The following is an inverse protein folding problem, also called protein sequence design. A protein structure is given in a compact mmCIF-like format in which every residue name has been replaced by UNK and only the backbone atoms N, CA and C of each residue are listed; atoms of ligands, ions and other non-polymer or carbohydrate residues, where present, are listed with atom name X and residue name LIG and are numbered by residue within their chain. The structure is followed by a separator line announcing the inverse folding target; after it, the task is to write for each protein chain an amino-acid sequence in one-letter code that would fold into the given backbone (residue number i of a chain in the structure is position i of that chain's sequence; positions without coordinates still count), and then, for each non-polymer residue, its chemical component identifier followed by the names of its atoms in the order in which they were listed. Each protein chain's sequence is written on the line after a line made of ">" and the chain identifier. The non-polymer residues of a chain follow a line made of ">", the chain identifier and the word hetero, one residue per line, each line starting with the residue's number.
data_IF_511556883978
#
_entry.id   IF_511556883978
#
_cell.length_a   1.000
_cell.length_b   1.000
_cell.length_c   1.000
_cell.angle_alpha   90.00
_cell.angle_beta   90.00
_cell.angle_gamma   90.00
#
_symmetry.space_group_name_H-M   'P 1'
#
loop_
_entity.id
_entity.type
_entity.pdbx_description
1 polymer ?
#
# COMPACT_ATOMS: atom_id res chain seq x y z
N UNK A 1 -10.24 9.65 -2.71
CA UNK A 1 -10.86 8.40 -2.51
C UNK A 1 -9.45 6.82 -2.81
N UNK A 2 -8.93 6.30 -1.67
CA UNK A 2 -8.18 5.53 -2.29
C UNK A 2 -8.97 4.15 -3.00
N UNK A 3 -8.48 4.20 -4.60
CA UNK A 3 -8.81 2.84 -4.88
C UNK A 3 -7.99 1.65 -4.27
N UNK A 4 -8.87 0.83 -3.52
CA UNK A 4 -8.33 -0.42 -2.96
C UNK A 4 -7.84 -1.34 -4.16
N UNK A 5 -6.99 -1.81 -4.70
CA UNK A 5 -6.45 -2.50 -5.98
C UNK A 5 -7.19 -4.11 -5.19
N UNK A 6 -8.51 -3.99 -4.61
CA UNK A 6 -8.53 -5.93 -3.99
C UNK A 6 -9.43 -5.89 -4.76
N UNK A 7 -9.88 -7.37 -4.89
CA UNK A 7 -10.49 -7.84 -5.50
C UNK A 7 -11.04 -8.82 -4.50
N UNK A 8 -12.50 -8.97 -4.45
CA UNK A 8 -13.28 -9.44 -3.01
C UNK A 8 -14.14 -10.62 -3.79
N UNK A 9 -13.81 -11.68 -3.54
CA UNK A 9 -14.37 -12.84 -3.98
C UNK A 9 -15.33 -13.04 -2.47
N UNK A 10 -16.88 -13.23 -3.05
CA UNK A 10 -18.17 -13.81 -2.06
C UNK A 10 -18.71 -15.14 -2.10
N UNK A 11 -17.75 -15.50 -1.27
CA UNK A 11 -18.63 -16.62 -0.92
C UNK A 11 -20.40 -17.23 -0.93
N UNK A 12 -20.55 -18.05 -1.45
CA UNK A 12 -22.59 -18.13 -1.75
C UNK A 12 -22.76 -19.04 -0.70
N UNK A 13 -21.57 -19.84 0.49
CA UNK A 13 -22.55 -20.96 1.19
C UNK A 13 -21.88 -20.58 2.62
N UNK A 14 -23.43 -20.35 3.36
CA UNK A 14 -23.33 -20.32 4.89
C UNK A 14 -22.38 -19.61 5.77
N UNK A 15 -21.08 -18.94 5.36
CA UNK A 15 -20.09 -18.79 6.54
C UNK A 15 -19.75 -17.67 5.98
N UNK A 16 -19.46 -16.52 5.61
CA UNK A 16 -19.33 -15.26 4.94
C UNK A 16 -18.04 -15.00 5.45
N UNK A 17 -17.18 -15.90 4.66
CA UNK A 17 -15.47 -15.52 4.43
C UNK A 17 -15.86 -14.61 3.07
N UNK A 18 -14.86 -13.70 3.58
CA UNK A 18 -14.68 -12.57 2.29
C UNK A 18 -13.41 -12.98 2.22
N UNK A 19 -12.68 -13.60 0.99
CA UNK A 19 -11.16 -13.62 0.74
C UNK A 19 -10.86 -12.13 -0.11
N UNK A 20 -9.79 -11.58 0.17
CA UNK A 20 -9.41 -10.31 -0.14
C UNK A 20 -7.80 -10.79 -0.88
N UNK A 21 -7.68 -10.26 -2.15
CA UNK A 21 -6.72 -10.42 -3.19
C UNK A 21 -6.25 -9.64 -3.86
N UNK A 22 -5.35 -9.10 -3.58
CA UNK A 22 -4.64 -7.90 -4.32
C UNK A 22 -4.55 -7.93 -5.17
N UNK A 23 -4.96 -6.67 -6.26
CA UNK A 23 -5.85 -7.45 -7.74
C UNK A 23 -4.01 -7.27 -8.77
N UNK A 24 -3.39 -7.30 -8.33
CA UNK A 24 -1.47 -7.30 -8.95
C UNK A 24 -1.48 -8.48 -8.57
N UNK A 25 -1.63 -9.24 -7.76
CA UNK A 25 -1.42 -10.79 -7.66
C UNK A 25 -2.27 -11.77 -8.55
N UNK A 26 -3.52 -11.76 -8.18
CA UNK A 26 -4.62 -11.96 -8.97
C UNK A 26 -4.50 -12.00 -10.28
N UNK A 27 -4.31 -10.68 -11.29
CA UNK A 27 -4.00 -10.48 -12.19
C UNK A 27 -2.43 -11.56 -12.93
N UNK A 28 -1.40 -11.43 -12.29
CA UNK A 28 -0.33 -12.22 -12.19
C UNK A 28 -0.36 -13.74 -12.17
N UNK A 29 -1.27 -13.92 -11.06
CA UNK A 29 -1.46 -15.37 -11.44
C UNK A 29 -2.13 -15.54 -12.79
N UNK A 30 -3.31 -15.29 -13.04
CA UNK A 30 -4.17 -15.48 -14.25
C UNK A 30 -3.29 -15.93 -15.83
N UNK A 31 -1.83 -14.86 -15.57
CA UNK A 31 -0.64 -14.93 -16.62
C UNK A 31 -0.22 -16.04 -16.41
N UNK A 32 0.29 -16.86 -15.44
CA UNK A 32 0.82 -17.96 -15.39
C UNK A 32 0.76 -19.25 -16.23
N UNK A 33 -0.89 -19.65 -17.04
CA UNK A 33 -1.31 -20.33 -17.73
C UNK A 33 -1.12 -22.08 -17.56
N UNK A 34 -1.65 -21.93 -16.46
CA UNK A 34 -1.42 -23.60 -15.46
C UNK A 34 -2.25 -24.71 -16.47
N UNK A 35 -1.50 -25.96 -17.11
CA UNK A 35 -2.27 -26.76 -17.32
C UNK A 35 -2.14 -28.35 -16.72
N UNK A 36 -2.88 -29.06 -17.60
CA UNK A 36 -3.09 -30.28 -16.85
C UNK A 36 -1.56 -30.89 -16.75
N UNK A 37 -1.21 -31.60 -15.72
CA UNK A 37 0.58 -32.53 -15.05
C UNK A 37 1.49 -31.16 -14.56
N UNK A 38 1.01 -29.73 -14.68
CA UNK A 38 1.82 -28.98 -14.12
C UNK A 38 2.15 -29.47 -12.74
N UNK A 39 3.14 -29.44 -12.11
CA UNK A 39 3.59 -29.75 -10.59
C UNK A 39 3.18 -27.87 -9.89
N UNK A 40 3.04 -27.63 -8.44
CA UNK A 40 2.91 -26.00 -7.70
C UNK A 40 3.69 -26.55 -6.42
N UNK A 41 3.48 -25.45 -6.03
CA UNK A 41 3.98 -25.45 -4.34
C UNK A 41 2.75 -24.25 -4.27
N UNK A 42 2.33 -24.58 -2.82
CA UNK A 42 0.98 -23.64 -2.19
C UNK A 42 2.02 -23.42 -0.96
N UNK A 43 1.68 -22.37 -0.05
CA UNK A 43 1.77 -22.16 0.99
C UNK A 43 0.71 -21.84 1.57
N UNK A 44 0.83 -22.88 3.38
CA UNK A 44 -0.34 -23.18 3.69
C UNK A 44 0.01 -23.17 5.31
N UNK A 45 -0.66 -22.57 6.21
CA UNK A 45 -0.26 -22.90 7.85
C UNK A 45 1.46 -23.02 8.03
N UNK A 46 2.09 -21.65 7.19
CA UNK A 46 3.42 -21.63 7.74
C UNK A 46 4.58 -22.34 7.00
N UNK A 47 3.77 -23.72 6.12
CA UNK A 47 4.51 -24.29 5.39
C UNK A 47 4.24 -24.62 3.77
N UNK A 48 5.47 -24.94 3.02
CA UNK A 48 5.31 -25.14 1.58
C UNK A 48 4.41 -26.57 1.29
N UNK A 49 3.75 -26.19 0.79
CA UNK A 49 2.63 -27.94 0.12
C UNK A 49 3.46 -28.19 -1.40
N UNK A 50 3.25 -29.17 -2.31
CA UNK A 50 3.31 -29.89 -3.18
C UNK A 50 2.55 -30.67 -4.24
N UNK A 51 1.75 -30.06 -5.18
CA UNK A 51 1.27 -31.08 -6.27
C UNK A 51 1.05 -30.70 -7.32
N UNK A 52 0.27 -31.29 -8.36
CA UNK A 52 -0.11 -31.94 -9.27
C UNK A 52 -1.62 -31.28 -10.04
N UNK A 53 -1.53 -30.10 -11.08
CA UNK A 53 -2.80 -29.81 -11.71
C UNK A 53 -3.49 -31.06 -12.35
N UNK A 54 -4.65 -31.57 -12.11
CA UNK A 54 -5.37 -32.78 -12.97
C UNK A 54 -5.88 -31.94 -13.89
N UNK A 55 -6.75 -31.16 -13.63
CA UNK A 55 -7.92 -30.05 -14.45
C UNK A 55 -7.84 -28.94 -14.58
N UNK A 56 -8.53 -28.31 -15.29
CA UNK A 56 -9.24 -26.87 -15.10
C UNK A 56 -10.72 -26.89 -15.36
N UNK A 57 -11.65 -26.49 -14.41
CA UNK A 57 -12.97 -27.36 -14.02
C UNK A 57 -13.44 -25.90 -13.54
N UNK A 58 -14.16 -25.58 -13.78
CA UNK A 58 -15.10 -23.99 -13.00
C UNK A 58 -15.67 -24.94 -11.18
N UNK A 59 -15.62 -24.48 -10.62
CA UNK A 59 -15.80 -24.55 -8.86
C UNK A 59 -17.45 -25.00 -9.00
N UNK A 60 -18.32 -23.83 -9.81
CA UNK A 60 -19.37 -23.76 -10.07
C UNK A 60 -20.28 -23.46 -11.24
N UNK A 61 -21.05 -24.48 -11.70
CA UNK A 61 -21.40 -24.42 -13.09
C UNK A 61 -22.27 -23.12 -13.66
N UNK A 62 -22.74 -22.76 -12.84
CA UNK A 62 -23.50 -21.31 -12.42
C UNK A 62 -22.28 -20.36 -13.16
N UNK A 63 -21.15 -20.27 -12.68
CA UNK A 63 -20.24 -19.14 -12.56
C UNK A 63 -19.05 -19.94 -13.22
N UNK A 64 -19.19 -20.27 -14.74
CA UNK A 64 -18.16 -20.78 -14.97
C UNK A 64 -16.67 -19.99 -15.82
N UNK A 65 -16.86 -18.76 -15.73
CA UNK A 65 -16.06 -17.75 -16.18
C UNK A 65 -15.27 -17.22 -14.43
N UNK A 66 -15.49 -17.92 -13.42
CA UNK A 66 -15.27 -17.65 -11.92
C UNK A 66 -13.68 -18.54 -12.12
N UNK A 67 -12.93 -17.85 -11.60
CA UNK A 67 -11.42 -18.25 -11.35
C UNK A 67 -11.06 -18.66 -10.12
N UNK A 68 -12.57 -18.62 -9.19
CA UNK A 68 -12.33 -19.30 -7.78
C UNK A 68 -12.49 -20.97 -7.83
N UNK A 69 -11.30 -21.24 -7.40
CA UNK A 69 -11.36 -22.64 -6.92
C UNK A 69 -11.50 -23.50 -8.43
N UNK A 70 -10.94 -22.81 -9.31
CA UNK A 70 -10.93 -23.45 -11.00
C UNK A 70 -9.83 -24.79 -11.17
N UNK A 71 -8.82 -24.79 -10.72
CA UNK A 71 -7.96 -25.87 -10.81
C UNK A 71 -8.07 -27.20 -9.70
N UNK A 72 -8.57 -28.24 -10.44
CA UNK A 72 -8.50 -29.33 -9.32
C UNK A 72 -7.18 -30.04 -9.39
N UNK A 73 -7.00 -30.46 -8.30
CA UNK A 73 -5.38 -30.80 -7.89
C UNK A 73 -5.46 -31.97 -6.81
N UNK A 74 -3.93 -32.88 -7.12
CA UNK A 74 -3.92 -33.30 -6.24
C UNK A 74 -2.58 -33.34 -5.58
N UNK A 75 -2.51 -33.36 -4.25
CA UNK A 75 -1.16 -32.88 -3.37
C UNK A 75 -0.25 -34.19 -3.56
N UNK A 76 0.80 -34.00 -3.35
CA UNK A 76 1.91 -35.21 -3.20
C UNK A 76 1.56 -36.33 -1.92
N UNK A 77 0.36 -35.67 -1.15
CA UNK A 77 0.12 -36.60 0.05
C UNK A 77 -0.95 -37.92 -0.55
N UNK A 78 -1.15 -37.38 -1.83
CA UNK A 78 -2.73 -37.97 -2.71
C UNK A 78 -4.18 -37.43 -2.36
N UNK A 79 -4.26 -36.72 -1.30
CA UNK A 79 -5.30 -36.01 -1.42
C UNK A 79 -5.46 -34.82 -2.60
N UNK A 80 -6.89 -34.92 -2.73
CA UNK A 80 -7.79 -33.92 -3.26
C UNK A 80 -8.47 -32.96 -3.14
N UNK A 81 -8.31 -32.19 -4.03
CA UNK A 81 -8.71 -30.52 -3.55
C UNK A 81 -8.85 -29.41 -4.77
N UNK A 82 -9.05 -28.36 -4.30
CA UNK A 82 -9.37 -27.55 -5.64
C UNK A 82 -8.63 -25.85 -4.83
N UNK A 83 -8.18 -25.60 -6.28
CA UNK A 83 -7.60 -24.24 -5.71
C UNK A 83 -7.71 -23.29 -7.12
N UNK A 84 -7.56 -21.95 -6.16
CA UNK A 84 -7.51 -20.92 -7.12
C UNK A 84 -6.49 -20.63 -7.92
N UNK A 85 -6.08 -19.76 -9.10
CA UNK A 85 -4.84 -19.76 -9.32
C UNK A 85 -4.16 -19.07 -8.73
N UNK A 86 -4.36 -18.30 -7.77
CA UNK A 86 -3.55 -17.32 -6.69
C UNK A 86 -3.25 -17.80 -5.40
N UNK A 87 -3.86 -19.21 -5.55
CA UNK A 87 -3.16 -19.79 -4.58
C UNK A 87 -2.12 -20.88 -4.79
N UNK A 88 -1.38 -20.83 -6.38
CA UNK A 88 -0.75 -21.58 -6.97
C UNK A 88 0.44 -21.08 -7.65
N UNK A 89 2.02 -21.55 -6.95
CA UNK A 89 3.20 -21.37 -7.21
C UNK A 89 4.10 -22.26 -8.08
N UNK A 90 4.83 -21.70 -8.56
CA UNK A 90 6.00 -22.56 -10.13
C UNK A 90 6.99 -23.47 -8.76
N UNK A 91 7.18 -24.87 -8.65
CA UNK A 91 8.06 -25.22 -8.49
C UNK A 91 9.68 -24.63 -8.69
N UNK A 92 10.53 -24.45 -8.04
CA UNK A 92 11.84 -23.93 -8.50
C UNK A 92 11.53 -22.46 -9.01
N UNK A 93 10.64 -21.65 -8.67
CA UNK A 93 10.91 -20.28 -8.57
C UNK A 93 11.55 -19.81 -7.47
N UNK A 94 12.49 -18.62 -7.74
CA UNK A 94 13.29 -18.32 -7.36
C UNK A 94 12.77 -18.02 -5.77
N UNK A 95 14.10 -18.52 -4.95
CA UNK A 95 14.06 -18.91 -2.96
C UNK A 95 13.98 -20.39 -2.83
N UNK A 96 14.26 -21.75 -3.55
CA UNK A 96 14.86 -22.87 -3.07
C UNK A 96 15.26 -23.43 -2.31
N UNK A 97 16.35 -22.19 -1.61
CA UNK A 97 17.75 -22.72 -0.47
C UNK A 97 17.38 -21.14 0.07
N UNK A 98 16.77 -20.75 0.75
CA UNK A 98 16.14 -19.51 1.61
C UNK A 98 14.81 -19.82 2.42
N UNK A 99 15.31 -19.90 3.66
CA UNK A 99 14.31 -20.22 4.34
C UNK A 99 13.39 -18.70 4.62
N UNK A 100 13.96 -17.64 4.30
CA UNK A 100 13.79 -16.33 4.76
C UNK A 100 13.00 -15.83 3.08
N UNK A 101 12.43 -16.89 1.86
CA UNK A 101 11.64 -16.35 1.26
C UNK A 101 10.46 -15.90 1.33
N UNK A 102 9.79 -15.25 2.16
CA UNK A 102 8.59 -14.66 3.01
C UNK A 102 7.87 -13.60 2.27
N UNK A 103 8.38 -13.55 1.28
CA UNK A 103 7.43 -12.91 0.42
C UNK A 103 8.18 -13.27 -1.32
N UNK A 104 7.61 -14.12 -1.73
CA UNK A 104 7.00 -13.62 -3.34
C UNK A 104 6.45 -12.67 -3.42
N UNK A 105 6.90 -11.28 -3.83
CA UNK A 105 6.20 -9.52 -3.07
C UNK A 105 4.96 -9.83 -4.44
N UNK A 106 3.98 -9.69 -3.34
CA UNK A 106 2.54 -10.19 -3.68
C UNK A 106 2.09 -8.39 -3.92
N UNK A 107 2.88 -7.76 -4.66
CA UNK A 107 2.92 -6.57 -5.19
C UNK A 107 4.31 -5.90 -5.55
N UNK A 108 4.29 -6.06 -7.06
CA UNK A 108 5.48 -5.40 -7.61
C UNK A 108 5.23 -3.72 -8.02
N UNK A 109 5.43 -2.73 -7.50
CA UNK A 109 5.71 -1.21 -7.76
C UNK A 109 6.01 -1.11 -9.18
N UNK A 110 5.02 -0.56 -9.71
CA UNK A 110 4.62 0.05 -11.39
C UNK A 110 5.60 1.22 -11.42
N UNK A 111 6.40 1.74 -12.36
CA UNK A 111 6.85 2.90 -12.58
C UNK A 111 5.62 4.05 -12.74
N UNK A 112 4.00 3.99 -12.78
CA UNK A 112 2.98 4.13 -13.31
C UNK A 112 2.95 4.89 -12.10
N UNK A 113 2.89 4.01 -10.76
CA UNK A 113 2.74 4.42 -9.43
C UNK A 113 3.41 5.35 -8.96
N UNK A 114 4.62 5.80 -9.43
CA UNK A 114 5.67 6.61 -9.13
C UNK A 114 5.81 7.70 -10.19
N UNK A 115 4.63 8.14 -10.87
CA UNK A 115 4.52 8.98 -11.79
C UNK A 115 5.97 8.68 -13.00
N UNK A 116 5.77 7.52 -13.09
CA UNK A 116 7.01 7.65 -14.38
C UNK A 116 8.56 7.33 -13.89
N UNK A 117 8.40 7.51 -13.06
CA UNK A 117 10.20 7.12 -12.41
C UNK A 117 10.24 6.14 -11.52
N UNK A 118 11.10 5.69 -11.34
CA UNK A 118 11.11 4.31 -10.53
C UNK A 118 11.17 4.69 -8.99
N UNK A 119 10.14 3.77 -8.31
CA UNK A 119 10.22 3.55 -6.21
C UNK A 119 11.37 4.48 -5.83
N UNK A 120 12.50 4.06 -6.02
CA UNK A 120 13.64 4.42 -5.22
C UNK A 120 14.43 5.93 -5.83
N UNK A 121 14.69 5.90 -7.04
CA UNK A 121 14.68 7.73 -7.52
C UNK A 121 13.98 8.45 -7.05
N UNK A 122 11.95 7.92 -6.75
CA UNK A 122 11.23 8.66 -6.00
C UNK A 122 11.27 9.19 -4.29
N UNK A 123 11.89 7.71 -4.23
CA UNK A 123 11.77 7.81 -2.47
C UNK A 123 13.18 9.04 -2.04
N UNK A 124 13.91 8.98 -3.05
CA UNK A 124 14.84 9.73 -2.61
C UNK A 124 15.26 11.11 -2.98
N UNK A 125 13.92 11.39 -4.19
CA UNK A 125 13.82 12.87 -4.31
C UNK A 125 12.36 13.65 -3.41
N UNK A 126 11.71 12.95 -2.85
CA UNK A 126 10.59 13.25 -2.18
C UNK A 126 10.96 12.90 -0.84
N UNK A 127 12.43 12.03 -0.29
CA UNK A 127 13.06 12.73 1.26
C UNK A 127 14.06 13.41 1.17
N UNK A 128 14.53 14.39 -0.16
CA UNK A 128 15.30 15.63 -0.01
C UNK A 128 14.38 16.67 0.20
N UNK A 129 12.98 16.25 -0.49
CA UNK A 129 12.34 17.65 0.01
C UNK A 129 11.41 17.51 0.94
N UNK A 130 11.06 16.79 1.41
CA UNK A 130 10.81 16.58 2.99
C UNK A 130 12.11 16.86 3.97
N UNK A 131 13.32 17.09 3.83
CA UNK A 131 14.24 17.91 4.39
C UNK A 131 13.80 19.43 4.54
N UNK A 132 13.84 19.41 3.31
CA UNK A 132 14.11 21.17 3.18
C UNK A 132 12.51 21.99 3.64
N UNK A 133 11.56 20.91 3.89
CA UNK A 133 9.98 21.48 3.95
C UNK A 133 10.21 21.08 5.67
N UNK A 134 10.68 20.26 6.08
CA UNK A 134 10.80 20.42 8.32
C UNK A 134 11.80 21.58 8.39
N UNK A 135 12.40 22.24 7.78
CA UNK A 135 13.37 23.63 7.84
C UNK A 135 12.41 25.18 7.69
N UNK A 136 11.28 24.62 7.09
CA UNK A 136 10.42 25.92 7.50
C UNK A 136 9.30 25.81 8.45
N UNK A 137 9.00 27.31 9.02
CA UNK A 137 8.67 27.37 10.35
C UNK A 137 7.14 27.10 10.51
N UNK A 138 6.69 26.94 8.77
CA UNK A 138 5.53 25.94 9.10
C UNK A 138 5.25 24.57 9.53
N UNK A 139 6.49 24.08 9.34
CA UNK A 139 6.81 22.40 9.88
C UNK A 139 6.90 22.48 11.22
N UNK A 140 7.28 23.01 11.94
CA UNK A 140 7.90 23.21 12.71
C UNK A 140 6.69 22.35 14.46
N UNK A 141 5.72 22.48 14.26
CA UNK A 141 4.63 21.75 15.39
C UNK A 141 4.39 20.34 14.45
N UNK A 142 4.89 20.07 13.60
CA UNK A 142 4.92 18.83 13.06
C UNK A 142 5.76 17.91 12.69
N UNK A 143 7.19 18.39 13.24
CA UNK A 143 8.00 17.86 13.07
C UNK A 143 8.39 16.29 13.77
N UNK A 144 7.75 16.29 14.77
CA UNK A 144 8.23 15.11 15.48
C UNK A 144 6.40 14.77 16.08
N UNK A 145 6.17 13.22 16.47
CA UNK A 145 4.67 12.91 16.91
C UNK A 145 4.59 14.17 18.68
N UNK A 146 2.80 14.05 18.36
CA UNK A 146 2.58 14.87 19.49
C UNK A 146 2.40 13.83 21.03
N UNK A 147 2.95 15.14 22.27
CA UNK A 147 3.71 14.19 23.32
C UNK A 147 2.25 13.62 23.96
N UNK A 148 1.85 12.58 23.93
CA UNK A 148 0.52 12.41 25.23
C UNK A 148 1.04 12.54 26.36
N UNK A 149 2.10 12.67 27.09
CA UNK A 149 1.86 13.42 28.09
C UNK A 149 1.65 14.82 28.34
N UNK A 150 2.02 15.86 28.12
CA UNK A 150 1.38 16.61 27.12
C UNK A 150 0.05 16.75 27.10
N UNK A 151 -0.39 16.16 25.91
CA UNK A 151 -1.91 16.19 25.54
C UNK A 151 -2.25 14.51 25.45
N UNK A 152 -2.96 14.18 26.81
CA UNK A 152 -3.39 13.00 27.18
C UNK A 152 -4.48 12.13 26.50
N UNK A 153 -5.46 13.52 26.00
CA UNK A 153 -6.83 13.06 25.40
C UNK A 153 -6.38 13.01 23.70
N UNK A 154 -5.32 13.01 22.94
CA UNK A 154 -5.02 13.10 21.77
C UNK A 154 -5.47 11.69 21.65
N UNK A 155 -5.06 10.78 21.68
CA UNK A 155 -4.99 9.41 21.62
C UNK A 155 -6.53 8.81 21.66
N UNK A 156 -7.79 10.00 22.40
CA UNK A 156 -9.09 9.33 22.37
C UNK A 156 -9.64 9.74 21.55
N UNK A 157 -9.12 11.09 20.90
CA UNK A 157 -9.76 11.75 19.41
C UNK A 157 -9.20 11.28 18.35
N UNK A 158 -7.42 11.01 17.97
CA UNK A 158 -7.10 10.75 16.74
C UNK A 158 -6.85 9.60 17.01
N UNK A 159 -7.16 8.63 15.87
CA UNK A 159 -6.83 7.09 15.35
C UNK A 159 -6.20 6.50 14.88
N UNK A 160 -5.51 8.07 13.79
CA UNK A 160 -4.51 7.36 13.15
C UNK A 160 -3.26 8.39 13.35
N UNK A 161 -2.16 8.65 14.55
CA UNK A 161 -1.33 9.67 14.51
C UNK A 161 -0.46 9.84 13.90
N UNK A 162 -0.16 10.35 12.65
CA UNK A 162 0.88 10.57 11.93
C UNK A 162 1.81 12.46 12.24
N UNK A 163 2.83 12.43 11.58
CA UNK A 163 4.02 12.91 11.75
C UNK A 163 4.78 13.37 10.59
N UNK A 164 5.67 14.13 10.79
CA UNK A 164 6.70 14.38 9.59
C UNK A 164 7.78 13.55 9.55
N UNK A 165 8.40 13.28 11.11
CA UNK A 165 9.61 12.67 11.12
C UNK A 165 9.07 10.90 10.84
N UNK A 166 7.68 10.32 11.18
CA UNK A 166 7.54 8.92 10.87
C UNK A 166 7.30 9.02 9.06
N UNK A 167 6.67 10.19 8.36
CA UNK A 167 6.69 9.88 7.13
C UNK A 167 8.10 9.77 6.78
N UNK A 168 9.02 10.68 6.75
CA UNK A 168 10.19 10.87 6.70
C UNK A 168 11.02 9.54 6.27
N UNK A 169 10.72 8.68 7.76
CA UNK A 169 11.27 7.49 8.55
C UNK A 169 10.67 6.01 7.05
N UNK A 170 9.20 6.46 6.95
CA UNK A 170 9.09 5.52 5.44
C UNK A 170 9.14 6.05 4.68
N UNK A 171 8.99 7.16 3.95
CA UNK A 171 10.05 6.90 2.86
C UNK A 171 11.71 6.56 2.17
N UNK A 172 12.08 7.20 3.87
CA UNK A 172 13.63 6.36 3.74
C UNK A 172 13.72 4.99 3.65
N UNK A 173 12.83 4.13 4.27
CA UNK A 173 12.85 2.91 4.46
C UNK A 173 11.83 2.08 3.10
N UNK A 174 11.58 2.80 2.74
CA UNK A 174 11.16 2.49 1.22
C UNK A 174 9.50 1.71 1.66
N UNK A 175 8.99 2.07 2.69
CA UNK A 175 7.73 1.43 2.88
C UNK A 175 6.72 1.23 2.06
N UNK A 176 6.32 2.65 1.87
CA UNK A 176 5.26 2.87 0.82
C UNK A 176 5.41 2.30 -0.73
N UNK A 177 4.27 1.52 -0.83
CA UNK A 177 4.25 0.33 -2.34
C UNK A 177 3.77 1.66 -3.47
N UNK A 178 3.11 2.98 -3.07
CA UNK A 178 2.69 3.89 -4.03
C UNK A 178 2.88 5.31 -3.61
N UNK A 179 2.82 5.90 -4.22
CA UNK A 179 2.80 7.72 -4.34
C UNK A 179 1.48 8.26 -3.26
N UNK A 180 0.79 7.78 -3.66
CA UNK A 180 -0.45 7.78 -3.05
C UNK A 180 -0.86 7.77 -1.72
N UNK A 181 -0.04 6.79 -1.04
CA UNK A 181 0.18 6.20 0.32
C UNK A 181 0.97 7.54 0.97
N UNK A 182 1.92 7.92 0.20
CA UNK A 182 2.83 9.36 1.23
C UNK A 182 1.98 10.45 0.88
N UNK A 183 0.15 10.58 0.06
CA UNK A 183 -0.49 11.42 -0.04
C UNK A 183 -1.19 11.83 1.03
N UNK A 184 -1.79 10.03 1.54
CA UNK A 184 -2.72 9.68 2.61
C UNK A 184 -1.76 10.29 3.84
N UNK A 185 -1.16 9.63 4.25
CA UNK A 185 -0.03 9.96 5.35
C UNK A 185 -0.42 11.59 5.20
N UNK A 186 0.13 12.26 4.31
CA UNK A 186 0.29 13.44 4.37
C UNK A 186 -1.04 14.49 4.41
N UNK A 187 -2.07 14.12 4.48
CA UNK A 187 -3.27 14.82 4.28
C UNK A 187 -3.84 14.67 5.70
N UNK A 188 -3.39 13.27 6.32
CA UNK A 188 -4.17 12.95 8.06
C UNK A 188 -3.36 13.91 8.83
N UNK A 189 -2.36 14.47 8.32
CA UNK A 189 -1.58 15.55 9.74
C UNK A 189 -2.59 16.65 9.29
N UNK A 190 -3.29 17.19 8.50
CA UNK A 190 -3.66 18.33 8.70
C UNK A 190 -5.28 18.11 8.62
N UNK A 191 -5.97 16.94 8.43
CA UNK A 191 -7.52 16.27 9.17
C UNK A 191 -7.14 16.04 10.52
N UNK A 192 -5.94 15.82 11.09
CA UNK A 192 -5.98 15.45 13.09
C UNK A 192 -5.74 16.59 13.36
N UNK A 193 -4.98 17.47 12.80
CA UNK A 193 -5.05 18.60 13.13
C UNK A 193 -6.60 19.84 13.21
N UNK A 194 -6.74 19.97 12.50
CA UNK A 194 -8.33 20.27 12.03
C UNK A 194 -9.30 19.22 13.07
N UNK A 195 -9.19 17.68 13.19
CA UNK A 195 -9.90 17.06 14.46
C UNK A 195 -9.21 17.52 15.92
N UNK A 196 -8.78 17.65 16.05
CA UNK A 196 -8.03 17.96 17.54
C UNK A 196 -8.00 19.42 18.05
N UNK A 197 -8.18 20.23 17.19
CA UNK A 197 -7.44 21.53 17.34
C UNK A 197 -8.81 22.71 17.11
N UNK A 198 -9.20 23.66 17.90
CA UNK A 198 -10.57 24.90 17.01
C UNK A 198 -10.00 25.26 15.73
N UNK A 199 -11.07 25.19 15.13
CA UNK A 199 -10.81 25.57 13.16
C UNK A 199 -10.01 26.54 12.91
N UNK A 200 -10.32 27.79 14.05
CA UNK A 200 -9.33 28.68 13.28
C UNK A 200 -8.12 29.10 14.15
N UNK A 201 -7.52 28.19 14.78
CA UNK A 201 -6.43 28.14 15.28
C UNK A 201 -4.75 28.04 14.32
N UNK A 202 -3.79 28.91 14.79
CA UNK A 202 -2.90 29.03 14.19
C UNK A 202 -2.33 27.73 13.76
N UNK A 203 -2.29 26.58 14.72
CA UNK A 203 -1.80 25.39 13.79
C UNK A 203 -2.41 25.06 13.15
N UNK A 204 -3.74 24.80 12.52
CA UNK A 204 -4.78 24.08 11.56
C UNK A 204 -4.43 24.99 10.62
N UNK A 205 -4.42 26.47 10.44
CA UNK A 205 -3.74 26.98 9.43
C UNK A 205 -2.54 26.88 8.61
N UNK A 206 -1.34 26.54 9.77
CA UNK A 206 -0.17 25.61 9.16
C UNK A 206 -0.33 24.06 8.82
N UNK A 207 -1.09 23.56 9.14
CA UNK A 207 -1.71 22.23 8.72
C UNK A 207 -1.91 22.12 7.57
N UNK A 208 -3.07 22.96 6.94
CA UNK A 208 -3.37 23.33 5.97
C UNK A 208 -2.42 23.38 4.64
N UNK A 209 -1.62 24.74 5.08
CA UNK A 209 -0.67 25.17 4.11
C UNK A 209 0.47 23.99 4.18
N UNK A 210 1.23 23.41 5.32
CA UNK A 210 1.81 22.59 4.96
C UNK A 210 1.37 21.45 4.40
N UNK A 211 0.38 20.65 4.10
CA UNK A 211 0.14 19.70 3.56
C UNK A 211 0.09 19.96 1.95
N UNK A 212 -1.00 21.46 1.85
CA UNK A 212 -0.52 22.25 0.34
C UNK A 212 0.64 21.58 -0.06
N UNK A 213 1.54 22.21 0.49
CA UNK A 213 3.44 22.79 -0.02
C UNK A 213 3.79 20.98 -0.07
N UNK A 214 3.65 20.06 1.04
CA UNK A 214 3.99 18.67 0.83
C UNK A 214 2.82 17.88 -0.47
N UNK A 215 1.72 18.21 -1.03
CA UNK A 215 1.00 17.06 -1.82
C UNK A 215 1.46 17.63 -3.39
N UNK A 216 1.52 19.13 -3.36
CA UNK A 216 1.85 19.71 -4.16
C UNK A 216 3.41 19.22 -4.76
N UNK A 217 4.44 18.85 -4.27
CA UNK A 217 5.65 18.70 -3.95
C UNK A 217 5.56 17.11 -4.37
N UNK A 218 5.29 16.44 -3.69
CA UNK A 218 5.82 14.86 -3.96
C UNK A 218 4.73 14.17 -5.49
N UNK A 219 3.66 15.34 -5.55
CA UNK A 219 2.80 14.61 -7.07
C UNK A 219 3.46 15.19 -8.09
N UNK A 220 4.06 16.58 -8.25
CA UNK A 220 5.13 16.86 -9.22
C UNK A 220 6.09 16.15 -9.28
N UNK A 221 6.39 15.35 -9.72
CA UNK A 221 7.73 14.61 -9.94
C UNK A 221 8.83 14.89 -11.07
N UNK A 222 8.94 16.09 -11.57
CA UNK A 222 9.45 17.47 -12.22
C UNK A 222 9.75 18.27 -11.15
N UNK A 223 9.12 18.61 -9.73
CA UNK A 223 9.67 18.84 -9.31
C UNK A 223 10.56 18.25 -7.80
N UNK A 224 11.89 19.43 -7.88
CA UNK A 224 13.01 18.99 -7.03
C UNK A 224 13.53 20.27 -6.04
N UNK A 225 12.82 21.25 -5.71
CA UNK A 225 12.44 22.27 -4.27
C UNK A 225 11.55 22.41 -4.36
N UNK A 226 10.92 22.48 -3.14
CA UNK A 226 9.52 22.98 -2.47
C UNK A 226 9.62 24.45 -2.16
N UNK A 227 10.77 25.39 -1.93
CA UNK A 227 10.60 26.38 -1.57
C UNK A 227 9.47 27.21 -2.56
N UNK A 228 9.49 27.24 -3.76
CA UNK A 228 9.03 28.19 -4.55
C UNK A 228 7.26 27.61 -4.24
N UNK A 229 7.03 26.60 -3.96
CA UNK A 229 5.85 25.91 -3.83
C UNK A 229 5.28 27.03 -2.59
N UNK A 230 6.06 26.92 -1.33
CA UNK A 230 5.63 27.41 -0.66
C UNK A 230 5.79 28.83 -0.28
N UNK A 231 6.43 29.94 -0.64
CA UNK A 231 6.89 31.06 -1.42
C UNK A 231 5.47 31.52 -1.78
N UNK A 232 4.76 31.03 -3.13
CA UNK A 232 3.75 31.00 -4.00
C UNK A 232 2.56 31.06 -2.73
N UNK A 233 2.39 29.90 -2.42
CA UNK A 233 0.90 29.69 -1.72
C UNK A 233 1.03 30.66 -0.09
N UNK A 234 2.54 31.34 0.29
CA UNK A 234 1.84 32.64 1.31
C UNK A 234 1.73 33.55 0.79
N UNK A 235 1.89 33.87 -0.31
CA UNK A 235 1.70 35.09 -1.29
C UNK A 235 -0.25 35.57 -1.32
N UNK A 236 -0.48 34.20 -2.04
CA UNK A 236 -1.80 34.13 -2.03
C UNK A 236 -2.30 34.13 -0.61
N UNK A 237 -2.30 33.77 0.32
CA UNK A 237 -2.83 33.90 1.82
C UNK A 237 -2.18 35.46 2.15
N UNK A 238 -1.07 35.87 1.98
CA UNK A 238 -0.96 37.28 2.77
C UNK A 238 -2.24 38.69 1.64
N UNK A 239 -3.01 37.88 0.31
CA UNK A 239 -3.76 38.67 -0.39
C UNK A 239 -4.87 38.58 0.20
N UNK A 240 -5.34 37.42 0.50
CA UNK A 240 -6.84 36.60 1.22
C UNK A 240 -7.51 37.23 2.20
#
# INVERSE_FOLDING_TARGET
>A
MIKFNLIIYRQLVSTQKRLYILRQHYENSLQKKWQPMDSFRSYIDDSWYYGTIEAHKPFHDQYPHSEFQCFSIVWDSGDQDALSPWDLDEVGARGDGDEDASACVLYEPSAHEWHGLDRDSQCDRILSGIEIIRELSIAEPFNLPVDLIAFPHYAMVIGYPIDLNTIRERVANRYYRRVDAIEWDIRKIEEDAHEFNEPDSIICKQATLLTQVLVEFVMDADCTNPRPIYKRLCSHIAIS
#
